data_IF_456173931082
#
_entry.id   IF_456173931082
#
_cell.length_a   1.000
_cell.length_b   1.000
_cell.length_c   1.000
_cell.angle_alpha   90.00
_cell.angle_beta   90.00
_cell.angle_gamma   90.00
#
_symmetry.space_group_name_H-M   'P 1'
#
loop_
_entity.id
_entity.type
_entity.pdbx_description
1 polymer ?
#
# COMPACT_ATOMS: atom_id res chain seq x y z
N UNK A 1 -16.86 -5.75 3.64
CA UNK A 1 -15.60 -4.68 2.95
C UNK A 1 -16.15 -3.98 1.88
N UNK A 2 -15.66 -2.80 1.88
CA UNK A 2 -16.80 -1.41 1.45
C UNK A 2 -17.89 -1.41 1.64
N UNK A 3 -18.69 -1.92 2.90
CA UNK A 3 -19.82 -1.06 3.43
C UNK A 3 -19.58 -0.27 4.66
N UNK A 4 -20.24 1.32 4.44
CA UNK A 4 -20.38 1.87 5.23
C UNK A 4 -22.19 2.14 5.68
N UNK A 5 -21.79 3.04 6.94
CA UNK A 5 -23.55 3.80 7.19
C UNK A 5 -23.25 4.83 8.64
N UNK A 6 -24.44 5.20 8.82
CA UNK A 6 -24.21 5.98 10.23
C UNK A 6 -24.48 5.48 11.32
N UNK A 7 -23.36 5.57 12.32
CA UNK A 7 -23.93 5.35 13.97
C UNK A 7 -23.55 6.13 14.91
N UNK A 8 -24.05 5.62 16.00
CA UNK A 8 -23.92 6.42 17.19
C UNK A 8 -22.59 6.02 17.81
N UNK A 9 -21.68 6.80 18.40
CA UNK A 9 -20.99 6.55 19.68
C UNK A 9 -21.00 7.84 20.35
N UNK A 10 -21.54 7.72 21.93
CA UNK A 10 -21.42 8.30 22.63
C UNK A 10 -21.96 9.43 22.67
N UNK A 11 -23.31 9.19 22.07
CA UNK A 11 -24.44 9.90 21.50
C UNK A 11 -24.05 10.97 20.53
N UNK A 12 -23.29 10.93 19.81
CA UNK A 12 -22.64 11.48 18.51
C UNK A 12 -22.88 10.90 17.25
N UNK A 13 -23.70 11.34 16.27
CA UNK A 13 -23.49 10.80 14.84
C UNK A 13 -22.29 10.85 14.42
N UNK A 14 -21.53 9.52 14.03
CA UNK A 14 -19.89 9.42 12.80
C UNK A 14 -20.69 8.72 11.89
N UNK A 15 -20.02 8.66 10.83
CA UNK A 15 -20.20 8.14 9.29
C UNK A 15 -19.06 6.97 9.66
N UNK A 16 -19.30 5.47 9.49
CA UNK A 16 -18.25 4.51 9.40
C UNK A 16 -18.00 3.19 8.68
N UNK A 17 -17.08 3.39 7.52
CA UNK A 17 -16.55 2.54 6.39
C UNK A 17 -16.00 1.49 6.89
N UNK A 18 -16.20 0.58 5.95
CA UNK A 18 -15.57 -0.61 6.37
C UNK A 18 -14.51 -1.14 5.64
N UNK A 19 -13.29 0.17 5.72
CA UNK A 19 -12.13 0.62 5.20
C UNK A 19 -11.13 0.64 6.16
N UNK A 20 -10.13 0.54 5.02
CA UNK A 20 -8.64 0.85 5.76
C UNK A 20 -7.80 0.96 4.87
N UNK A 21 -6.39 1.44 4.87
CA UNK A 21 -4.93 1.37 4.86
C UNK A 21 -4.11 0.50 5.31
N UNK A 22 -4.40 -0.51 5.89
CA UNK A 22 -3.24 -1.10 6.48
C UNK A 22 -3.27 -2.99 5.46
N UNK A 23 -4.75 -2.95 4.65
CA UNK A 23 -4.99 -4.39 4.26
C UNK A 23 -5.26 -5.50 5.50
N UNK A 24 -5.36 -5.06 6.59
CA UNK A 24 -6.32 -5.67 7.34
C UNK A 24 -7.94 -5.50 7.63
N UNK A 25 -8.37 -6.47 8.18
CA UNK A 25 -9.76 -5.97 8.94
C UNK A 25 -9.65 -4.57 9.20
N UNK A 26 -10.72 -3.84 9.04
CA UNK A 26 -10.50 -2.33 9.75
C UNK A 26 -11.90 -1.95 9.55
N UNK A 27 -11.72 -0.69 10.41
CA UNK A 27 -12.91 0.55 10.06
C UNK A 27 -12.33 1.96 10.17
N UNK A 28 -12.64 2.76 9.41
CA UNK A 28 -12.71 4.40 9.69
C UNK A 28 -13.79 5.13 10.03
N UNK A 29 -13.40 6.02 11.15
CA UNK A 29 -14.76 6.51 11.58
C UNK A 29 -14.55 7.89 11.48
N UNK A 30 -15.61 8.46 10.43
CA UNK A 30 -15.49 10.13 10.15
C UNK A 30 -16.29 10.53 11.09
N UNK A 31 -15.50 12.06 11.74
CA UNK A 31 -16.96 12.86 12.24
C UNK A 31 -17.74 13.51 11.78
N UNK A 32 -19.02 14.13 11.83
CA UNK A 32 -19.79 15.08 11.14
C UNK A 32 -19.57 16.33 11.38
N UNK A 33 -18.69 16.55 11.70
CA UNK A 33 -18.49 18.39 11.44
C UNK A 33 -17.82 19.03 13.12
N UNK A 34 -17.63 20.10 13.51
CA UNK A 34 -17.58 21.25 14.06
C UNK A 34 -18.05 20.68 15.25
N UNK A 35 -19.55 20.39 15.79
CA UNK A 35 -20.16 19.39 16.79
C UNK A 35 -19.31 18.72 17.81
N UNK A 36 -18.90 17.67 16.90
CA UNK A 36 -18.18 16.91 17.73
C UNK A 36 -17.17 16.79 18.35
N UNK A 37 -17.61 16.39 19.81
CA UNK A 37 -16.69 16.16 21.16
C UNK A 37 -15.95 15.01 20.64
N UNK A 38 -14.26 15.40 19.97
CA UNK A 38 -13.38 14.41 19.43
C UNK A 38 -12.69 13.84 21.25
N UNK A 39 -12.78 14.14 22.11
CA UNK A 39 -12.32 13.90 23.34
C UNK A 39 -12.99 12.96 23.85
N UNK A 40 -14.25 13.27 23.89
CA UNK A 40 -15.58 12.46 24.05
C UNK A 40 -15.37 10.44 23.31
N UNK A 41 -15.58 11.26 21.98
CA UNK A 41 -15.26 9.88 20.93
C UNK A 41 -13.74 9.16 21.72
N UNK A 42 -12.59 9.67 20.76
CA UNK A 42 -11.68 9.40 21.81
C UNK A 42 -11.58 8.51 22.76
N UNK A 43 -12.62 8.85 23.86
CA UNK A 43 -11.98 8.27 25.43
C UNK A 43 -12.76 7.01 25.36
N UNK A 44 -14.44 7.32 24.92
CA UNK A 44 -15.29 6.37 24.72
C UNK A 44 -14.68 4.64 23.48
N UNK A 45 -13.89 5.37 22.94
CA UNK A 45 -13.37 4.25 22.05
C UNK A 45 -12.30 3.55 22.66
N UNK A 46 -11.49 4.05 23.51
CA UNK A 46 -10.88 3.20 24.12
C UNK A 46 -11.15 3.05 25.33
N UNK A 47 -11.79 3.12 26.39
CA UNK A 47 -12.83 2.55 27.16
C UNK A 47 -13.44 1.85 26.81
N UNK A 48 -14.35 1.46 25.87
CA UNK A 48 -14.76 0.01 25.34
C UNK A 48 -14.29 -0.86 24.96
N UNK A 49 -12.78 -0.58 23.95
CA UNK A 49 -11.99 -1.34 23.16
C UNK A 49 -11.00 -1.62 24.36
N UNK A 50 -10.25 -1.24 25.31
CA UNK A 50 -9.05 -1.47 25.91
C UNK A 50 -9.39 -2.80 26.85
N UNK A 51 -10.57 -3.12 27.20
CA UNK A 51 -11.18 -4.64 27.80
C UNK A 51 -10.71 -5.89 26.73
N UNK A 52 -11.22 -5.44 25.50
CA UNK A 52 -10.82 -6.17 24.18
C UNK A 52 -9.57 -6.07 23.52
N UNK A 53 -8.76 -5.95 24.05
CA UNK A 53 -7.29 -5.88 23.94
C UNK A 53 -7.08 -4.49 22.81
N UNK A 54 -7.74 -3.26 22.58
CA UNK A 54 -7.49 -2.11 21.93
C UNK A 54 -6.62 -1.97 22.61
N UNK A 55 -5.47 -1.54 21.71
CA UNK A 55 -4.08 -0.75 21.37
C UNK A 55 -3.98 0.84 20.74
N UNK A 56 -3.41 1.77 20.92
CA UNK A 56 -2.90 2.75 20.55
C UNK A 56 -2.22 2.40 19.63
N UNK A 57 -2.20 2.50 18.02
CA UNK A 57 -0.88 2.52 17.52
C UNK A 57 -0.39 3.86 16.80
N UNK A 58 0.69 3.91 15.94
CA UNK A 58 1.49 4.92 15.28
C UNK A 58 1.23 4.89 13.70
N UNK A 59 2.21 6.42 13.11
CA UNK A 59 2.26 5.79 11.85
C UNK A 59 2.75 4.77 11.39
N UNK A 60 4.04 4.28 11.89
CA UNK A 60 4.93 3.70 11.47
C UNK A 60 4.34 2.57 11.28
N UNK A 61 3.73 1.79 12.30
CA UNK A 61 3.13 0.19 11.88
C UNK A 61 1.85 0.40 10.40
N UNK A 62 1.11 1.39 10.28
CA UNK A 62 0.20 1.73 9.45
C UNK A 62 0.95 1.71 8.09
N UNK A 63 2.14 2.46 8.07
CA UNK A 63 3.21 2.61 7.06
C UNK A 63 4.09 0.88 6.57
N UNK A 64 4.55 0.17 7.51
CA UNK A 64 4.76 -0.81 7.73
C UNK A 64 3.26 -2.07 6.89
N UNK A 65 1.96 -2.01 7.59
CA UNK A 65 1.40 -2.96 6.70
C UNK A 65 0.91 -2.26 5.33
N UNK A 66 0.85 -1.23 5.37
CA UNK A 66 0.11 -0.73 3.82
C UNK A 66 1.36 -1.01 2.36
N UNK A 67 2.82 -1.06 3.19
CA UNK A 67 3.91 -1.40 2.12
C UNK A 67 3.41 -3.14 2.02
N UNK A 68 2.97 -3.81 3.01
CA UNK A 68 3.21 -5.55 3.57
C UNK A 68 1.73 -5.63 2.16
N UNK A 69 0.64 -4.87 2.55
CA UNK A 69 -0.65 -5.63 1.50
C UNK A 69 -0.32 -4.76 0.48
N UNK A 70 0.58 -3.98 -0.61
CA UNK A 70 1.02 -3.76 -1.35
C UNK A 70 -0.24 -2.28 -1.81
N UNK A 71 -0.14 -1.49 -0.89
CA UNK A 71 -1.27 -0.47 -0.95
C UNK A 71 -0.62 0.78 -1.42
N UNK A 72 -0.44 1.44 -2.21
CA UNK A 72 0.33 2.43 -2.16
C UNK A 72 -0.23 4.12 -2.19
N UNK A 73 0.63 4.64 -1.73
CA UNK A 73 0.58 6.36 -1.39
C UNK A 73 0.85 7.24 -2.43
N UNK A 74 0.14 7.94 -2.83
CA UNK A 74 0.11 9.29 -3.94
C UNK A 74 1.61 10.09 -3.39
N UNK A 75 1.93 10.25 -4.47
CA UNK A 75 3.41 11.40 -4.36
C UNK A 75 4.15 10.55 -4.00
N UNK A 76 4.41 9.56 -2.90
CA UNK A 76 5.55 8.79 -2.52
C UNK A 76 5.90 7.93 -3.52
N UNK A 77 5.13 6.95 -3.97
CA UNK A 77 5.14 5.54 -4.58
C UNK A 77 4.79 5.30 -5.87
N UNK A 78 4.18 6.52 -6.41
CA UNK A 78 3.64 7.17 -7.77
C UNK A 78 3.27 8.83 -8.23
N UNK A 79 3.68 8.98 -8.58
CA UNK A 79 3.07 11.02 -8.73
C UNK A 79 2.27 10.74 -10.52
N UNK A 80 1.97 12.17 -10.90
CA UNK A 80 1.26 12.65 -12.25
C UNK A 80 2.60 11.87 -13.16
N UNK A 81 3.64 11.37 -12.88
CA UNK A 81 4.34 10.81 -14.28
C UNK A 81 4.27 9.30 -14.67
N UNK A 82 3.37 8.75 -13.89
CA UNK A 82 3.00 7.76 -14.09
C UNK A 82 1.63 7.06 -14.58
N UNK A 83 1.28 6.03 -15.42
CA UNK A 83 -0.35 6.14 -15.33
C UNK A 83 -0.59 5.20 -14.86
N UNK A 84 -1.91 4.74 -14.68
CA UNK A 84 -2.50 3.30 -14.09
C UNK A 84 -1.92 2.21 -14.21
N UNK A 85 -1.58 1.93 -15.72
CA UNK A 85 -1.11 0.62 -16.05
C UNK A 85 0.09 0.75 -15.41
N UNK A 86 1.00 1.65 -15.35
CA UNK A 86 2.57 1.82 -14.93
C UNK A 86 2.57 1.56 -13.67
N UNK A 87 1.47 1.84 -12.97
CA UNK A 87 1.71 1.40 -11.44
C UNK A 87 0.95 0.67 -11.05
N UNK A 88 0.70 -0.82 -12.05
CA UNK A 88 -0.27 -1.68 -11.85
C UNK A 88 -1.43 -1.38 -10.90
N UNK A 89 -1.81 -0.16 -11.24
CA UNK A 89 -3.45 -0.27 -11.08
C UNK A 89 -4.83 -0.13 -11.89
N UNK A 90 -4.46 -1.21 -13.02
CA UNK A 90 -4.73 -1.06 -14.09
C UNK A 90 -6.37 -1.59 -14.29
N UNK A 91 -6.18 -2.73 -13.05
CA UNK A 91 -7.32 -3.65 -12.40
C UNK A 91 -8.46 -2.83 -12.06
N UNK A 92 -8.25 -1.49 -11.53
CA UNK A 92 -9.41 -0.65 -11.05
C UNK A 92 -9.90 0.03 -12.24
N UNK A 93 -9.19 0.37 -13.59
CA UNK A 93 -9.95 1.20 -14.71
C UNK A 93 -10.66 0.53 -15.42
N UNK A 94 -11.79 0.38 -15.63
CA UNK A 94 -12.84 -0.55 -16.55
C UNK A 94 -13.32 0.63 -17.72
N UNK A 95 -12.62 -0.23 -18.65
CA UNK A 95 -12.43 0.60 -20.15
C UNK A 95 -13.62 0.21 -21.06
N UNK A 96 -15.06 -0.50 -20.15
CA UNK A 96 -16.14 -0.93 -20.58
C UNK A 96 -17.31 0.02 -20.34
N UNK A 97 -17.04 0.78 -19.13
CA UNK A 97 -17.81 1.94 -18.72
C UNK A 97 -18.64 2.53 -19.97
N UNK A 98 -19.56 3.39 -19.60
CA UNK A 98 -19.73 4.28 -20.60
C UNK A 98 -18.62 5.12 -20.15
N UNK A 99 -18.55 6.57 -21.65
CA UNK A 99 -17.90 7.15 -21.07
C UNK A 99 -17.56 8.27 -20.29
N UNK A 100 -16.39 8.26 -20.34
CA UNK A 100 -15.73 9.51 -18.95
C UNK A 100 -14.39 10.14 -18.86
N UNK A 101 -14.66 11.18 -18.32
CA UNK A 101 -13.55 11.90 -18.41
C UNK A 101 -11.92 11.00 -18.81
N UNK A 102 -10.93 11.31 -19.66
CA UNK A 102 -9.83 10.54 -19.47
C UNK A 102 -10.12 8.96 -20.30
N UNK A 103 -11.10 8.14 -20.63
CA UNK A 103 -11.33 7.05 -21.20
C UNK A 103 -10.31 7.07 -22.28
N UNK A 104 -10.69 8.10 -23.38
CA UNK A 104 -9.71 7.80 -24.78
C UNK A 104 -8.55 7.43 -24.26
N UNK A 105 -7.50 8.12 -23.44
CA UNK A 105 -6.69 8.19 -23.10
C UNK A 105 -5.92 7.05 -22.50
N UNK A 106 -6.93 6.38 -21.48
CA UNK A 106 -6.88 5.59 -20.91
C UNK A 106 -6.62 4.25 -22.02
N UNK A 107 -7.91 4.17 -23.11
CA UNK A 107 -7.81 3.33 -24.09
C UNK A 107 -6.51 3.15 -24.32
N UNK A 108 -5.44 4.36 -24.95
CA UNK A 108 -4.60 4.32 -26.14
C UNK A 108 -3.22 4.05 -24.90
N UNK A 109 -3.26 4.20 -23.54
CA UNK A 109 -2.29 3.91 -22.40
C UNK A 109 -2.38 2.28 -22.25
N UNK A 110 -3.22 1.99 -21.99
CA UNK A 110 -3.41 0.63 -22.08
C UNK A 110 -3.00 -0.16 -22.94
N UNK A 111 -2.77 0.06 -24.69
CA UNK A 111 -2.09 -0.69 -25.14
C UNK A 111 -0.60 -0.16 -25.56
N UNK A 112 -0.04 -0.09 -24.61
CA UNK A 112 1.16 0.72 -25.00
C UNK A 112 2.16 1.20 -23.68
N UNK A 113 1.51 0.99 -23.00
CA UNK A 113 2.04 0.96 -20.81
C UNK A 113 2.28 -0.30 -20.28
N UNK A 114 3.31 -0.62 -19.98
CA UNK A 114 3.87 -1.98 -19.55
C UNK A 114 3.71 -1.42 -17.61
N UNK A 115 4.22 -2.38 -16.95
CA UNK A 115 4.02 -2.22 -15.84
C UNK A 115 5.66 -1.67 -15.31
N UNK A 116 5.85 -0.90 -14.37
CA UNK A 116 7.33 -0.25 -13.82
C UNK A 116 6.88 -0.23 -12.27
N UNK A 117 6.05 -0.60 -11.63
CA UNK A 117 6.15 -0.89 -10.20
C UNK A 117 5.66 -2.25 -9.65
N UNK A 118 6.80 -2.25 -8.65
CA UNK A 118 7.08 -3.60 -8.06
C UNK A 118 7.53 -3.59 -6.83
N UNK A 119 7.28 -5.20 -6.04
CA UNK A 119 7.94 -5.37 -4.82
C UNK A 119 9.28 -5.75 -4.80
N UNK A 120 10.02 -5.77 -3.75
CA UNK A 120 11.32 -5.89 -3.69
C UNK A 120 11.66 -6.51 -2.24
N UNK A 121 12.31 -7.69 -2.03
CA UNK A 121 12.98 -7.98 -1.18
C UNK A 121 14.11 -8.11 -0.42
N UNK A 122 14.51 -8.21 0.56
CA UNK A 122 15.74 -8.21 1.03
C UNK A 122 15.96 -8.71 2.22
N UNK A 123 17.32 -9.54 2.50
CA UNK A 123 17.66 -9.97 3.99
C UNK A 123 18.17 -9.09 5.06
N UNK A 124 18.68 -7.90 3.99
CA UNK A 124 19.24 -6.59 5.19
C UNK A 124 18.33 -5.27 4.31
N UNK A 125 18.10 -4.14 5.39
CA UNK A 125 17.44 -3.19 5.24
C UNK A 125 17.95 -2.02 4.52
N UNK A 126 17.23 -1.72 3.04
CA UNK A 126 17.14 -0.65 2.51
C UNK A 126 18.54 0.20 2.69
N UNK A 127 18.92 1.39 1.93
CA UNK A 127 19.26 2.97 2.47
C UNK A 127 17.83 3.70 1.47
N UNK A 128 17.59 4.49 2.39
CA UNK A 128 16.41 5.32 2.20
C UNK A 128 16.89 6.00 0.43
N UNK A 129 15.75 6.04 -0.12
CA UNK A 129 15.16 6.35 -1.70
C UNK A 129 16.68 5.94 -2.57
N UNK A 130 16.67 4.58 -2.25
CA UNK A 130 18.36 4.08 -2.63
C UNK A 130 18.04 3.88 -4.20
N UNK A 131 18.68 3.97 -5.04
CA UNK A 131 18.72 3.34 -6.58
C UNK A 131 18.87 1.79 -6.53
N UNK A 132 17.89 1.74 -8.13
CA UNK A 132 18.04 0.00 -7.80
C UNK A 132 18.77 -0.46 -9.18
N UNK A 133 19.81 -1.08 -9.20
CA UNK A 133 21.27 -1.77 -10.55
C UNK A 133 21.10 -2.93 -10.48
N UNK A 134 21.37 -2.83 -12.23
CA UNK A 134 21.35 -4.40 -12.16
C UNK A 134 22.88 -4.90 -12.18
N UNK A 135 23.30 -6.20 -11.98
CA UNK A 135 24.23 -6.42 -12.36
C UNK A 135 26.06 -6.18 -12.98
N UNK A 136 25.40 -5.00 -14.13
CA UNK A 136 26.22 -4.24 -14.91
C UNK A 136 26.50 -2.71 -14.27
N UNK A 137 26.01 -2.57 -13.14
CA UNK A 137 25.81 -1.46 -12.46
C UNK A 137 24.97 -0.36 -13.05
N UNK A 138 23.94 -0.69 -14.06
CA UNK A 138 23.17 0.34 -14.65
C UNK A 138 22.07 0.50 -13.51
N UNK A 139 21.70 1.67 -13.61
CA UNK A 139 20.37 2.42 -12.63
C UNK A 139 19.24 2.38 -13.57
N UNK A 140 18.68 1.29 -12.76
CA UNK A 140 17.40 0.61 -13.38
C UNK A 140 15.92 1.13 -13.04
N UNK A 141 16.21 2.13 -11.57
CA UNK A 141 14.88 2.20 -10.84
C UNK A 141 15.38 2.74 -9.69
N UNK A 142 14.67 3.29 -8.62
CA UNK A 142 14.58 3.91 -6.92
C UNK A 142 13.75 3.07 -6.56
N UNK A 143 14.08 2.90 -4.76
CA UNK A 143 12.78 2.65 -4.28
C UNK A 143 12.45 3.83 -3.49
N UNK A 144 11.09 3.84 -3.68
CA UNK A 144 10.14 5.11 -3.44
C UNK A 144 10.08 4.64 -1.46
N UNK A 145 9.89 3.87 -1.38
CA UNK A 145 9.19 3.56 -0.03
C UNK A 145 9.67 1.49 0.23
N UNK A 146 10.62 1.66 1.61
CA UNK A 146 10.66 0.45 2.26
C UNK A 146 10.48 0.56 3.34
N UNK A 147 10.39 -0.94 4.26
CA UNK A 147 9.68 -1.02 5.92
C UNK A 147 10.67 -2.66 5.91
N UNK A 148 10.79 -2.71 7.48
CA UNK A 148 10.76 -4.65 7.55
C UNK A 148 9.07 -5.07 7.52
N UNK A 149 9.50 -6.17 7.17
CA UNK A 149 8.25 -6.53 7.59
C UNK A 149 8.03 -7.93 8.74
N UNK A 150 7.28 -7.61 9.67
CA UNK A 150 6.70 -8.76 10.20
C UNK A 150 6.33 -9.76 10.17
N UNK A 151 5.29 -9.77 9.00
CA UNK A 151 4.92 -11.05 8.44
C UNK A 151 5.61 -11.88 7.74
N UNK A 152 6.80 -10.83 6.76
CA UNK A 152 7.31 -11.91 5.81
C UNK A 152 8.69 -12.09 6.60
N UNK A 153 9.08 -11.35 7.73
CA UNK A 153 10.76 -11.53 8.25
C UNK A 153 11.61 -11.24 7.15
N UNK A 154 11.24 -10.50 6.55
CA UNK A 154 12.29 -9.57 5.79
C UNK A 154 12.22 -7.99 5.24
N UNK A 155 13.74 -7.34 4.66
CA UNK A 155 12.84 -6.05 4.58
C UNK A 155 12.18 -6.30 3.32
N UNK A 156 11.43 -5.15 2.82
CA UNK A 156 10.55 -5.23 1.69
C UNK A 156 10.32 -3.54 1.08
N UNK A 157 9.86 -3.46 0.40
CA UNK A 157 9.90 -2.41 -0.66
C UNK A 157 9.45 -2.27 -1.14
N UNK A 158 9.03 -0.94 -2.20
CA UNK A 158 8.25 -0.38 -3.51
C UNK A 158 9.99 -0.51 -4.22
N UNK A 159 9.96 -1.07 -5.69
CA UNK A 159 10.48 -0.58 -6.44
C UNK A 159 9.71 0.66 -7.78
N UNK A 160 10.05 1.41 -8.46
CA UNK A 160 9.57 2.05 -9.31
C UNK A 160 10.73 1.97 -10.49
N UNK A 161 11.19 1.15 -11.71
CA UNK A 161 11.62 1.45 -12.47
C UNK A 161 11.60 2.44 -13.77
N UNK A 162 12.79 2.42 -14.47
CA UNK A 162 12.64 3.43 -15.64
C UNK A 162 11.76 3.41 -16.48
N UNK A 163 11.61 2.19 -16.94
CA UNK A 163 10.90 1.74 -17.64
C UNK A 163 10.01 0.61 -17.75
N UNK A 164 8.98 -0.16 -18.34
CA UNK A 164 8.20 -1.26 -18.13
C UNK A 164 9.38 -2.09 -18.63
N UNK A 165 9.13 -3.31 -17.85
CA UNK A 165 9.42 -4.74 -18.01
C UNK A 165 9.23 -5.71 -17.48
N UNK A 166 9.45 -7.25 -17.52
CA UNK A 166 8.94 -8.53 -16.90
C UNK A 166 10.16 -8.60 -15.44
N UNK A 167 10.45 -7.59 -14.91
CA UNK A 167 11.04 -7.15 -14.05
C UNK A 167 11.58 -8.87 -13.13
N UNK A 168 10.54 -9.15 -12.55
CA UNK A 168 10.57 -10.19 -11.74
C UNK A 168 11.46 -11.62 -12.09
N UNK A 169 11.80 -11.26 -13.75
CA UNK A 169 12.81 -12.36 -13.97
C UNK A 169 14.38 -12.25 -14.10
N UNK A 170 14.61 -10.84 -13.59
CA UNK A 170 15.60 -10.65 -13.12
C UNK A 170 16.06 -10.47 -11.89
N UNK A 171 17.67 -10.61 -11.80
CA UNK A 171 18.40 -9.63 -10.30
C UNK A 171 19.03 -8.98 -10.37
N UNK A 172 18.47 -7.74 -9.23
CA UNK A 172 18.97 -6.82 -9.31
C UNK A 172 19.48 -6.36 -8.20
N UNK A 173 19.89 -5.42 -7.81
CA UNK A 173 20.72 -4.80 -6.51
C UNK A 173 20.02 -3.91 -5.95
N UNK A 174 20.04 -3.33 -4.61
CA UNK A 174 20.20 -1.66 -4.11
C UNK A 174 21.61 -1.58 -2.82
N UNK A 175 21.30 0.06 -2.43
CA UNK A 175 21.96 -0.21 -1.84
C UNK A 175 21.50 -0.46 -0.02
N UNK A 176 21.93 -0.69 0.61
CA UNK A 176 22.15 -1.28 2.47
C UNK A 176 22.41 0.33 3.27
N UNK A 177 22.00 -0.02 4.50
CA UNK A 177 22.53 1.61 5.32
C UNK A 177 23.79 1.51 5.35
N UNK A 178 24.55 0.85 5.07
CA UNK A 178 26.12 0.60 5.08
C UNK A 178 26.95 1.25 4.03
N UNK A 179 25.97 1.70 3.08
CA UNK A 179 26.58 1.72 1.66
C UNK A 179 26.93 0.58 0.53
N UNK A 180 26.82 -0.73 1.32
CA UNK A 180 27.02 -1.87 0.27
C UNK A 180 25.99 -1.92 -0.56
N UNK A 181 26.67 -2.66 -1.17
CA UNK A 181 24.80 -3.49 -2.33
C UNK A 181 24.83 -4.89 -2.10
N UNK A 182 23.52 -5.31 -1.88
CA UNK A 182 22.88 -6.22 -1.32
C UNK A 182 21.95 -6.70 -2.66
N UNK A 183 21.91 -7.90 -2.69
CA UNK A 183 21.13 -8.57 -4.04
C UNK A 183 19.17 -8.80 -3.80
N UNK A 184 18.71 -8.67 -4.54
CA UNK A 184 17.64 -8.24 -3.87
C UNK A 184 16.39 -8.97 -5.03
N UNK A 185 15.36 -9.56 -4.62
CA UNK A 185 13.94 -10.16 -5.23
C UNK A 185 13.10 -9.13 -5.70
N UNK A 186 13.16 -9.09 -7.17
CA UNK A 186 11.44 -7.98 -7.45
C UNK A 186 10.50 -9.19 -7.27
N UNK A 187 9.06 -9.12 -7.00
CA UNK A 187 8.28 -9.88 -6.82
C UNK A 187 6.75 -8.88 -7.52
N UNK A 188 5.64 -9.11 -7.53
CA UNK A 188 4.47 -8.59 -8.09
C UNK A 188 3.73 -8.42 -6.64
N UNK A 189 3.30 -7.46 -6.47
CA UNK A 189 2.36 -7.23 -5.18
C UNK A 189 1.08 -7.50 -5.53
N UNK A 190 0.32 -7.60 -4.20
CA UNK A 190 0.87 -7.28 -2.54
C UNK A 190 1.84 -8.34 -2.57
N UNK A 191 2.77 -8.48 -1.61
CA UNK A 191 3.40 -9.01 -1.04
C UNK A 191 3.15 -10.41 -0.53
N UNK A 192 1.50 -10.55 -0.09
CA UNK A 192 1.11 -11.51 0.59
C UNK A 192 -0.52 -10.85 0.82
N UNK A 193 -1.52 -11.76 0.41
CA UNK A 193 -2.91 -12.06 0.60
C UNK A 193 -3.69 -11.41 -1.03
N UNK A 194 -2.65 -12.01 -1.70
CA UNK A 194 -3.32 -11.64 -3.50
C UNK A 194 -4.52 -11.70 -3.48
N UNK A 195 -5.56 -12.29 -3.09
CA UNK A 195 -7.07 -12.10 -3.46
C UNK A 195 -7.88 -11.45 -2.35
N UNK A 196 -7.14 -10.61 -1.10
CA UNK A 196 -7.82 -9.58 -0.25
C UNK A 196 -8.58 -10.25 0.32
N UNK A 197 -8.20 -11.90 1.15
CA UNK A 197 -9.28 -12.15 2.22
C UNK A 197 -9.25 -11.72 3.39
N UNK A 198 -7.97 -11.40 4.05
CA UNK A 198 -8.00 -10.92 5.18
C UNK A 198 -9.00 -9.67 5.53
N UNK A 199 -8.74 -8.28 4.82
CA UNK A 199 -9.52 -7.28 4.73
C UNK A 199 -10.95 -7.32 4.53
N UNK A 200 -11.51 -8.68 3.60
CA UNK A 200 -12.88 -9.32 3.94
C UNK A 200 -13.29 -9.75 4.67
N UNK A 201 -12.81 -10.14 5.68
CA UNK A 201 -13.06 -10.85 6.73
C UNK A 201 -13.17 -12.67 6.35
N UNK A 202 -12.97 -13.13 5.02
CA UNK A 202 -13.05 -14.42 4.51
C UNK A 202 -11.39 -15.09 5.27
N UNK A 203 -10.23 -14.87 5.50
CA UNK A 203 -9.03 -15.47 6.16
C UNK A 203 -9.12 -14.23 7.88
N UNK A 204 -9.44 -15.36 8.80
CA UNK A 204 -8.87 -14.77 9.62
C UNK A 204 -7.61 -14.92 10.98
N UNK A 205 -6.53 -15.65 9.98
CA UNK A 205 -5.26 -16.10 10.25
C UNK A 205 -4.80 -14.65 10.38
N UNK A 206 -4.19 -14.22 11.73
CA UNK A 206 -3.53 -13.25 11.67
C UNK A 206 -2.07 -14.11 11.45
N UNK A 207 -1.04 -13.35 10.54
CA UNK A 207 0.28 -13.74 9.51
C UNK A 207 1.63 -13.60 11.38
#
# INVERSE_FOLDING_TARGET
YYHSGFFDIAGQKVYISRTGWTAELGYEIYSLGRDTNYKKLWNTILEVGGPLGLHFDGILSMEMRRIEGGILDSNTDFDSSMNPFEAGLGRLVDLDKDDFIGKKALVELSKKSGKRLFGIISEKAFKYKSNVYLSNDEVVGYLPASTWSPTLKKYIGYVRFNYSGKWTDFKVRAESLDDSFIDCEVVELPFYDKDKLIPRGKDTTIP
#
